data_IF_873683052384
#
_entry.id   IF_873683052384
#
_cell.length_a   1.000
_cell.length_b   1.000
_cell.length_c   1.000
_cell.angle_alpha   90.00
_cell.angle_beta   90.00
_cell.angle_gamma   90.00
#
_symmetry.space_group_name_H-M   'P 1'
#
loop_
_entity.id
_entity.type
_entity.pdbx_description
1 polymer ?
#
# COMPACT_ATOMS: atom_id res chain seq x y z
N UNK A 1 -1.31 -31.23 -13.71
CA UNK A 1 -0.50 -30.96 -14.44
C UNK A 1 0.19 -29.47 -13.99
N UNK A 2 1.86 -29.55 -14.68
CA UNK A 2 2.92 -28.41 -13.86
C UNK A 2 2.88 -26.89 -14.47
N UNK A 3 2.01 -27.04 -15.46
CA UNK A 3 2.54 -26.20 -16.36
C UNK A 3 1.91 -24.56 -15.65
N UNK A 4 1.77 -23.33 -15.93
CA UNK A 4 1.55 -21.84 -15.39
C UNK A 4 0.02 -21.89 -15.84
N UNK A 5 -1.01 -21.97 -15.02
CA UNK A 5 -2.50 -21.75 -16.03
C UNK A 5 -2.92 -20.46 -16.87
N UNK A 6 -2.04 -19.68 -16.53
CA UNK A 6 -2.47 -18.21 -17.20
C UNK A 6 -1.70 -18.38 -18.58
N UNK A 7 -0.55 -19.06 -18.78
CA UNK A 7 0.12 -19.18 -19.91
C UNK A 7 -0.55 -20.40 -20.69
N UNK A 8 -1.17 -21.36 -20.13
CA UNK A 8 -2.45 -21.99 -20.74
C UNK A 8 -3.77 -21.41 -21.11
N UNK A 9 -3.86 -20.65 -20.76
CA UNK A 9 -5.40 -19.79 -21.12
C UNK A 9 -5.00 -18.69 -22.03
N UNK A 10 -4.29 -18.34 -21.98
CA UNK A 10 -3.75 -17.94 -23.01
C UNK A 10 -3.31 -18.32 -24.60
N UNK A 11 -2.91 -19.41 -24.43
CA UNK A 11 -2.37 -20.82 -25.72
C UNK A 11 -3.77 -20.58 -26.09
N UNK A 12 -4.70 -21.32 -25.13
CA UNK A 12 -6.06 -21.82 -25.43
C UNK A 12 -6.68 -20.52 -26.19
N UNK A 13 -6.70 -19.25 -25.81
CA UNK A 13 -7.40 -17.88 -26.18
C UNK A 13 -7.25 -17.91 -27.45
N UNK A 14 -5.67 -17.84 -27.85
CA UNK A 14 -5.17 -18.15 -29.08
C UNK A 14 -5.20 -19.14 -30.37
N UNK A 15 -5.66 -20.15 -29.47
CA UNK A 15 -6.07 -21.42 -30.49
C UNK A 15 -7.63 -21.56 -30.21
N UNK A 16 -8.18 -20.71 -29.10
CA UNK A 16 -10.13 -21.24 -29.40
C UNK A 16 -10.84 -21.92 -30.46
N UNK A 17 -10.12 -21.41 -31.53
CA UNK A 17 -11.24 -22.25 -32.93
C UNK A 17 -10.51 -23.63 -32.66
N UNK A 18 -9.81 -24.33 -32.24
CA UNK A 18 -9.39 -25.85 -32.01
C UNK A 18 -9.98 -26.66 -31.09
N UNK A 19 -10.45 -25.29 -30.37
CA UNK A 19 -11.73 -26.46 -29.24
C UNK A 19 -13.21 -27.00 -29.73
N UNK A 20 -13.50 -27.93 -29.65
CA UNK A 20 -14.61 -28.75 -30.24
C UNK A 20 -15.79 -28.71 -29.53
N UNK A 21 -15.95 -27.76 -28.31
CA UNK A 21 -16.97 -28.21 -27.23
C UNK A 21 -17.22 -26.56 -27.12
N UNK A 22 -17.88 -26.12 -27.39
CA UNK A 22 -18.72 -24.32 -27.21
C UNK A 22 -18.91 -24.12 -26.11
N UNK A 23 -19.58 -25.03 -25.37
CA UNK A 23 -19.30 -24.62 -23.55
C UNK A 23 -17.53 -24.35 -22.96
N UNK A 24 -16.96 -25.14 -24.00
CA UNK A 24 -15.69 -24.73 -23.24
C UNK A 24 -15.41 -23.29 -23.69
N UNK A 25 -14.91 -23.49 -25.57
CA UNK A 25 -14.86 -22.13 -25.36
C UNK A 25 -15.61 -20.93 -24.45
N UNK A 26 -16.89 -20.66 -24.43
CA UNK A 26 -17.38 -19.57 -23.70
C UNK A 26 -17.01 -19.18 -22.38
N UNK A 27 -16.42 -20.39 -21.58
CA UNK A 27 -16.09 -20.66 -20.42
C UNK A 27 -14.48 -20.06 -20.67
N UNK A 28 -13.63 -20.39 -21.40
CA UNK A 28 -12.43 -19.56 -21.76
C UNK A 28 -12.54 -18.56 -22.02
N UNK A 29 -13.31 -17.32 -22.61
CA UNK A 29 -13.17 -16.28 -22.94
C UNK A 29 -13.77 -15.43 -22.03
N UNK A 30 -14.81 -16.15 -20.72
CA UNK A 30 -15.51 -15.64 -19.48
C UNK A 30 -14.50 -15.63 -18.84
N UNK A 31 -13.67 -16.86 -18.44
CA UNK A 31 -12.21 -16.54 -17.37
C UNK A 31 -10.90 -15.76 -18.13
N UNK A 32 -10.86 -15.47 -19.09
CA UNK A 32 -10.00 -14.56 -19.62
C UNK A 32 -10.64 -12.76 -19.24
N UNK A 33 -11.54 -12.95 -18.77
CA UNK A 33 -12.09 -11.60 -18.47
C UNK A 33 -11.68 -11.51 -17.34
N UNK A 34 -11.94 -12.23 -16.33
CA UNK A 34 -11.90 -12.56 -14.64
C UNK A 34 -10.70 -12.29 -14.24
N UNK A 35 -9.70 -12.28 -15.24
CA UNK A 35 -8.01 -12.15 -14.62
C UNK A 35 -7.31 -10.77 -14.64
N UNK A 36 -7.23 -9.75 -13.78
CA UNK A 36 -6.77 -8.69 -13.84
C UNK A 36 -5.29 -8.48 -13.71
N UNK A 37 -5.05 -9.36 -13.89
CA UNK A 37 -3.55 -9.14 -13.49
C UNK A 37 -2.41 -10.22 -14.91
N UNK A 38 -1.47 -9.89 -15.14
CA UNK A 38 -0.18 -10.76 -16.00
C UNK A 38 0.43 -11.25 -14.52
N UNK A 39 0.39 -11.11 -13.31
CA UNK A 39 1.19 -11.12 -12.01
C UNK A 39 1.97 -12.43 -11.96
N UNK A 40 1.97 -13.31 -12.64
CA UNK A 40 2.54 -15.14 -13.07
C UNK A 40 3.84 -14.65 -12.78
N UNK A 41 4.34 -13.77 -12.20
CA UNK A 41 6.00 -14.42 -12.47
C UNK A 41 6.59 -15.46 -12.24
N UNK A 42 6.90 -16.01 -13.24
CA UNK A 42 7.23 -17.68 -13.21
C UNK A 42 7.48 -17.68 -15.07
N UNK A 43 8.81 -17.56 -15.08
CA UNK A 43 9.42 -17.99 -16.70
C UNK A 43 9.15 -19.15 -16.82
N UNK A 44 8.55 -20.61 -15.91
CA UNK A 44 8.85 -21.90 -16.35
C UNK A 44 7.90 -22.31 -17.61
N UNK A 45 8.87 -23.37 -18.18
CA UNK A 45 8.15 -23.65 -19.82
C UNK A 45 6.35 -25.05 -19.29
N UNK A 46 6.02 -24.27 -20.87
CA UNK A 46 4.96 -25.49 -21.14
C UNK A 46 5.22 -27.14 -21.80
N UNK A 47 5.23 -27.84 -20.26
CA UNK A 47 5.65 -29.10 -20.20
C UNK A 47 4.37 -30.18 -20.52
N UNK A 48 4.34 -30.23 -21.86
CA UNK A 48 3.82 -30.71 -23.12
C UNK A 48 2.90 -30.44 -24.16
N UNK A 49 3.24 -31.13 -25.41
CA UNK A 49 2.63 -30.50 -26.73
C UNK A 49 1.51 -29.61 -26.54
N UNK A 50 1.39 -28.26 -27.09
CA UNK A 50 0.23 -27.41 -27.04
C UNK A 50 -0.69 -27.72 -27.60
N UNK A 51 -0.65 -28.67 -28.52
CA UNK A 51 -2.03 -29.43 -29.26
C UNK A 51 -2.27 -30.38 -28.28
N UNK A 52 -1.86 -30.96 -27.71
CA UNK A 52 -1.90 -31.91 -26.99
C UNK A 52 -3.14 -31.58 -25.31
N UNK A 53 -2.52 -30.50 -25.29
CA UNK A 53 -3.33 -29.49 -23.98
C UNK A 53 -4.82 -29.38 -24.26
N UNK A 54 -4.99 -28.80 -26.21
CA UNK A 54 -6.51 -28.99 -26.34
C UNK A 54 -7.21 -30.16 -26.88
N UNK A 55 -6.31 -31.35 -26.95
CA UNK A 55 -7.03 -32.33 -26.76
C UNK A 55 -8.11 -32.59 -25.38
N UNK A 56 -6.89 -32.34 -24.18
CA UNK A 56 -7.16 -33.34 -23.08
C UNK A 56 -8.03 -32.14 -22.47
N UNK A 57 -8.43 -30.93 -22.54
CA UNK A 57 -8.99 -29.70 -21.94
C UNK A 57 -10.36 -30.40 -21.56
N UNK A 58 -10.87 -30.26 -20.44
CA UNK A 58 -12.44 -30.71 -19.94
C UNK A 58 -12.46 -29.69 -18.64
N UNK A 59 -13.86 -29.13 -18.41
CA UNK A 59 -14.50 -28.47 -17.54
C UNK A 59 -15.56 -29.15 -17.01
N UNK A 60 -15.41 -30.41 -16.95
CA UNK A 60 -16.23 -31.71 -16.21
C UNK A 60 -16.21 -31.47 -14.92
N UNK A 61 -15.34 -30.82 -14.32
CA UNK A 61 -15.47 -31.56 -12.54
C UNK A 61 -15.69 -30.08 -11.82
N UNK A 62 -17.08 -31.15 -11.37
CA UNK A 62 -17.14 -30.03 -9.95
C UNK A 62 -16.47 -29.54 -8.84
N UNK A 63 -16.15 -28.37 -8.82
CA UNK A 63 -15.56 -27.99 -7.53
C UNK A 63 -16.14 -27.24 -6.32
N UNK A 64 -16.13 -27.53 -5.30
CA UNK A 64 -16.72 -27.12 -4.11
C UNK A 64 -16.46 -25.90 -3.63
N UNK A 65 -16.88 -25.02 -3.03
CA UNK A 65 -16.85 -23.77 -2.02
C UNK A 65 -17.14 -23.48 -0.82
N UNK A 66 -16.55 -23.34 0.22
CA UNK A 66 -16.68 -23.03 2.04
C UNK A 66 -16.61 -21.67 1.64
N UNK A 67 -17.81 -21.05 1.92
CA UNK A 67 -17.53 -19.26 2.23
C UNK A 67 -17.58 -18.89 3.88
N UNK A 68 -16.85 -18.62 4.46
CA UNK A 68 -16.48 -18.60 5.74
C UNK A 68 -16.01 -17.45 6.15
N UNK A 69 -17.14 -17.23 7.59
CA UNK A 69 -16.95 -16.26 8.16
C UNK A 69 -16.61 -15.72 9.70
N UNK A 70 -15.96 -14.81 9.91
CA UNK A 70 -16.13 -14.90 11.66
C UNK A 70 -17.61 -13.16 11.75
N UNK A 71 -18.25 -13.44 12.87
CA UNK A 71 -19.13 -12.42 12.94
C UNK A 71 -18.83 -11.81 14.75
N UNK A 72 -19.12 -10.71 14.99
CA UNK A 72 -19.49 -9.88 15.96
C UNK A 72 -20.51 -9.17 15.86
N UNK A 73 -21.67 -8.90 16.65
CA UNK A 73 -22.65 -8.26 16.13
C UNK A 73 -23.02 -7.37 15.13
N UNK A 74 -23.08 -8.28 14.28
CA UNK A 74 -23.71 -8.35 12.79
C UNK A 74 -24.96 -8.10 12.07
N UNK A 75 -26.23 -8.22 13.10
CA UNK A 75 -27.51 -8.12 13.24
C UNK A 75 -28.03 -7.47 11.93
N UNK A 76 -27.45 -6.22 11.26
CA UNK A 76 -28.25 -5.31 10.93
C UNK A 76 -27.24 -5.79 9.37
N UNK A 77 -26.48 -6.50 8.91
CA UNK A 77 -25.63 -6.88 7.59
C UNK A 77 -25.49 -8.43 7.51
N UNK A 78 -25.67 -9.66 8.59
CA UNK A 78 -25.48 -10.85 8.21
C UNK A 78 -26.20 -11.37 7.00
N UNK A 79 -27.55 -11.02 7.22
CA UNK A 79 -28.57 -11.59 6.11
C UNK A 79 -28.35 -11.14 5.11
N UNK A 80 -28.36 -10.13 5.01
CA UNK A 80 -27.56 -9.04 3.12
C UNK A 80 -26.78 -10.02 2.33
N UNK A 81 -25.74 -10.29 3.13
CA UNK A 81 -24.44 -10.95 3.50
C UNK A 81 -24.29 -12.04 2.63
N UNK A 82 -25.08 -13.19 3.74
CA UNK A 82 -25.62 -14.49 3.24
C UNK A 82 -26.56 -14.52 1.96
N UNK A 83 -27.34 -13.91 1.41
CA UNK A 83 -28.45 -13.68 0.48
C UNK A 83 -26.76 -13.32 -0.67
N UNK A 84 -26.18 -12.97 -0.45
CA UNK A 84 -25.25 -12.11 -1.93
C UNK A 84 -24.21 -13.54 -2.06
N UNK A 85 -24.39 -14.54 -1.46
CA UNK A 85 -23.51 -15.96 -1.76
C UNK A 85 -24.25 -17.33 -1.77
N UNK A 86 -25.94 -16.59 -1.77
CA UNK A 86 -26.55 -18.06 -1.62
C UNK A 86 -26.46 -18.74 -3.45
N UNK A 87 -26.46 -17.97 -4.38
CA UNK A 87 -25.80 -19.09 -5.57
C UNK A 87 -24.80 -19.87 -5.99
N UNK A 88 -23.45 -19.59 -4.36
CA UNK A 88 -22.80 -20.42 -5.37
C UNK A 88 -21.79 -20.76 -3.67
N UNK A 89 -22.42 -20.57 -2.79
CA UNK A 89 -22.03 -21.42 -1.35
C UNK A 89 -22.46 -22.62 -1.69
N UNK A 90 -21.30 -23.79 -1.56
CA UNK A 90 -21.77 -25.13 -0.85
C UNK A 90 -21.63 -25.67 0.55
N UNK A 91 -21.05 -24.76 1.45
CA UNK A 91 -20.80 -24.78 2.80
C UNK A 91 -20.52 -23.57 3.18
N UNK A 92 -21.51 -23.25 4.28
CA UNK A 92 -21.70 -21.77 4.49
C UNK A 92 -20.99 -21.80 6.46
N UNK A 93 -19.97 -21.48 6.29
CA UNK A 93 -19.38 -21.52 7.60
C UNK A 93 -19.36 -20.33 8.55
N UNK A 94 -19.65 -20.44 9.57
CA UNK A 94 -19.74 -18.58 10.06
C UNK A 94 -19.45 -19.04 11.98
N UNK A 95 -18.10 -18.21 12.26
CA UNK A 95 -17.43 -18.52 13.87
C UNK A 95 -17.86 -17.43 14.27
N UNK A 96 -19.08 -17.39 15.02
CA UNK A 96 -19.28 -16.11 16.09
C UNK A 96 -18.03 -16.08 17.39
N UNK A 97 -17.49 -14.90 17.84
CA UNK A 97 -16.80 -14.03 18.26
C UNK A 97 -17.05 -13.57 19.67
N UNK A 98 -18.26 -13.83 20.13
CA UNK A 98 -19.19 -13.53 21.29
C UNK A 98 -20.23 -12.45 20.98
N UNK A 99 -21.05 -12.31 20.02
CA UNK A 99 -22.30 -11.25 20.03
C UNK A 99 -22.99 -11.57 20.93
N UNK A 100 -23.50 -10.33 20.64
CA UNK A 100 -24.41 -9.92 22.31
C UNK A 100 -25.41 -9.29 22.08
N UNK A 101 -25.89 -8.66 20.48
CA UNK A 101 -27.21 -8.69 19.84
C UNK A 101 -28.00 -9.89 19.06
N UNK A 102 -28.51 -9.53 18.24
CA UNK A 102 -29.42 -11.09 17.58
C UNK A 102 -28.31 -11.56 16.51
N UNK A 103 -27.79 -11.53 16.67
CA UNK A 103 -26.95 -12.20 15.04
C UNK A 103 -26.62 -13.30 15.30
N UNK A 104 -26.78 -14.14 16.28
CA UNK A 104 -26.67 -15.55 16.82
C UNK A 104 -28.03 -16.11 16.65
N UNK A 105 -29.14 -15.41 16.62
CA UNK A 105 -30.83 -15.65 16.76
C UNK A 105 -31.45 -15.62 15.59
N UNK A 106 -30.21 -14.90 14.51
CA UNK A 106 -30.41 -14.22 13.39
C UNK A 106 -30.64 -15.55 12.46
N UNK A 107 -29.50 -15.69 12.66
CA UNK A 107 -28.34 -17.03 11.95
C UNK A 107 -29.04 -18.19 12.41
N UNK A 108 -29.51 -18.58 13.56
CA UNK A 108 -29.99 -19.98 13.75
C UNK A 108 -31.82 -20.04 13.56
N UNK A 109 -32.59 -18.83 12.88
CA UNK A 109 -33.30 -19.00 12.83
C UNK A 109 -33.48 -19.30 11.35
N UNK A 110 -32.05 -19.06 10.37
CA UNK A 110 -32.25 -19.55 9.34
C UNK A 110 -32.13 -20.90 8.54
N UNK A 111 -33.56 -21.17 7.60
CA UNK A 111 -33.62 -22.87 7.35
C UNK A 111 -32.60 -22.99 6.06
N UNK A 112 -30.90 -23.13 6.22
CA UNK A 112 -29.96 -23.49 5.15
C UNK A 112 -29.26 -24.50 6.07
N UNK A 113 -29.31 -25.38 5.25
CA UNK A 113 -28.65 -27.25 5.75
C UNK A 113 -27.24 -27.16 5.61
N UNK A 114 -26.72 -25.66 4.49
CA UNK A 114 -25.01 -25.55 4.47
C UNK A 114 -24.72 -24.37 5.49
N UNK A 115 -25.45 -24.16 6.09
CA UNK A 115 -25.08 -22.66 7.57
C UNK A 115 -24.31 -23.86 8.65
N UNK A 116 -22.87 -23.88 8.92
CA UNK A 116 -22.96 -24.42 10.27
C UNK A 116 -22.19 -23.01 11.09
N UNK A 117 -22.93 -22.99 11.93
CA UNK A 117 -22.68 -21.98 13.30
C UNK A 117 -21.47 -22.19 14.32
N UNK A 118 -20.39 -21.79 14.73
CA UNK A 118 -19.58 -22.71 15.54
C UNK A 118 -19.14 -21.31 16.22
N UNK A 119 -18.72 -21.62 17.77
CA UNK A 119 -18.38 -20.28 18.22
C UNK A 119 -16.73 -20.45 18.87
N UNK A 120 -16.29 -19.02 18.96
CA UNK A 120 -14.84 -19.10 19.15
C UNK A 120 -14.68 -18.05 20.24
N UNK A 121 -14.11 -18.39 21.19
CA UNK A 121 -13.92 -17.51 22.50
C UNK A 121 -13.39 -16.53 22.14
N UNK A 122 -13.53 -15.37 22.06
CA UNK A 122 -12.48 -13.61 21.53
C UNK A 122 -11.16 -13.99 22.46
N UNK A 123 -9.81 -13.60 21.64
CA UNK A 123 -8.75 -13.76 22.74
C UNK A 123 -7.67 -12.47 21.97
N UNK A 124 -8.10 -11.70 21.24
CA UNK A 124 -7.13 -10.73 20.79
C UNK A 124 -6.80 -11.23 19.40
N UNK A 125 -7.38 -11.96 19.25
CA UNK A 125 -6.65 -12.55 17.76
C UNK A 125 -7.24 -12.70 16.45
N UNK A 126 -7.48 -11.92 15.57
CA UNK A 126 -8.66 -12.32 14.21
C UNK A 126 -8.04 -13.31 13.32
N UNK A 127 -6.24 -13.86 13.63
CA UNK A 127 -6.35 -14.90 12.86
C UNK A 127 -6.35 -15.77 12.98
N UNK A 128 -6.15 -16.48 14.31
CA UNK A 128 -6.69 -17.20 15.42
C UNK A 128 -8.22 -17.66 14.95
N UNK A 129 -9.31 -16.63 14.82
CA UNK A 129 -10.56 -16.92 14.83
C UNK A 129 -10.67 -17.04 13.47
N UNK A 130 -10.41 -16.66 12.24
CA UNK A 130 -10.36 -16.96 10.88
C UNK A 130 -9.56 -18.59 10.32
N UNK A 131 -8.24 -18.80 11.30
CA UNK A 131 -8.02 -20.05 11.36
C UNK A 131 -8.96 -21.06 11.43
N UNK A 132 -9.86 -20.83 12.73
CA UNK A 132 -10.13 -21.79 13.48
C UNK A 132 -11.78 -21.95 12.46
N UNK A 133 -12.20 -20.57 12.14
CA UNK A 133 -13.22 -21.19 10.78
C UNK A 133 -12.72 -21.98 9.70
N UNK A 134 -11.85 -21.24 8.85
CA UNK A 134 -10.96 -22.70 7.69
C UNK A 134 -10.96 -24.06 8.03
N UNK A 135 -10.56 -23.93 9.14
CA UNK A 135 -10.36 -25.64 9.78
C UNK A 135 -11.64 -26.69 9.72
N UNK A 136 -12.90 -25.56 9.92
CA UNK A 136 -14.38 -26.45 10.09
C UNK A 136 -14.99 -26.43 8.41
N UNK A 137 -14.29 -26.02 6.99
CA UNK A 137 -14.36 -25.63 6.16
C UNK A 137 -13.93 -27.01 5.73
N UNK A 138 -15.06 -27.82 4.55
CA UNK A 138 -14.82 -29.00 4.17
C UNK A 138 -14.82 -29.32 2.44
N UNK A 139 -14.92 -27.96 1.99
CA UNK A 139 -15.15 -28.08 0.12
C UNK A 139 -13.28 -27.89 -0.26
N UNK A 140 -13.32 -27.68 -1.37
CA UNK A 140 -12.02 -27.66 -1.92
C UNK A 140 -12.10 -26.70 -1.98
N UNK A 141 -11.71 -25.27 -2.31
CA UNK A 141 -11.69 -23.75 -2.16
C UNK A 141 -12.56 -23.12 -0.91
N UNK A 142 -12.15 -22.24 -0.18
CA UNK A 142 -12.40 -20.96 0.63
C UNK A 142 -12.37 -19.86 -0.07
N UNK A 143 -13.87 -19.38 0.15
CA UNK A 143 -13.45 -17.98 -0.08
C UNK A 143 -14.10 -17.47 1.86
N UNK A 144 -13.27 -16.27 2.05
CA UNK A 144 -13.39 -16.29 3.10
C UNK A 144 -13.87 -14.39 3.33
N UNK A 145 -15.18 -14.19 3.81
CA UNK A 145 -16.05 -12.67 3.42
C UNK A 145 -15.99 -12.06 4.98
N UNK A 146 -16.37 -10.88 5.43
CA UNK A 146 -16.78 -10.26 6.65
C UNK A 146 -18.05 -10.40 6.49
N UNK A 147 -18.71 -9.77 7.68
CA UNK A 147 -20.31 -10.06 7.58
C UNK A 147 -20.87 -8.61 6.88
N UNK A 148 -19.76 -7.36 7.18
CA UNK A 148 -20.03 -6.28 6.17
C UNK A 148 -20.39 -6.27 4.74
N UNK A 149 -19.42 -7.44 4.35
CA UNK A 149 -19.19 -7.82 2.95
C UNK A 149 -20.27 -8.30 1.56
N UNK A 150 -20.29 -8.14 0.48
CA UNK A 150 -21.68 -8.19 -0.28
C UNK A 150 -20.50 -8.60 -1.47
N UNK A 151 -20.87 -10.24 -1.96
CA UNK A 151 -20.07 -10.52 -3.31
C UNK A 151 -21.11 -9.98 -3.94
N UNK A 152 -20.32 -8.70 -4.79
CA UNK A 152 -21.25 -8.04 -6.34
C UNK A 152 -20.71 -8.95 -7.16
N UNK A 153 -21.47 -8.77 -8.40
CA UNK A 153 -21.35 -9.54 -9.49
C UNK A 153 -21.83 -10.70 -10.19
N UNK A 154 -22.90 -10.96 -11.06
CA UNK A 154 -23.29 -12.19 -11.42
C UNK A 154 -22.30 -13.25 -12.52
N UNK A 155 -23.57 -14.32 -11.93
CA UNK A 155 -23.14 -15.61 -12.77
C UNK A 155 -22.01 -16.53 -12.89
N UNK A 156 -21.99 -17.86 -12.26
CA UNK A 156 -21.62 -19.09 -12.65
C UNK A 156 -20.11 -19.08 -12.87
N UNK A 157 -19.44 -18.26 -13.21
CA UNK A 157 -18.03 -18.40 -13.80
C UNK A 157 -17.37 -18.72 -12.92
N UNK A 158 -17.31 -17.93 -11.61
CA UNK A 158 -16.53 -17.86 -10.17
C UNK A 158 -16.25 -19.81 -9.84
N UNK A 159 -17.26 -20.60 -10.28
CA UNK A 159 -16.88 -21.97 -10.06
C UNK A 159 -16.35 -22.76 -11.36
N UNK A 160 -16.95 -22.18 -12.37
CA UNK A 160 -16.06 -22.55 -13.84
C UNK A 160 -14.58 -22.09 -13.61
N UNK A 161 -14.28 -21.11 -13.14
CA UNK A 161 -12.66 -20.64 -13.09
C UNK A 161 -11.97 -21.01 -11.88
N UNK A 162 -12.38 -21.58 -10.87
CA UNK A 162 -11.62 -22.42 -9.55
C UNK A 162 -11.91 -23.97 -10.40
N UNK A 163 -12.98 -24.64 -10.96
CA UNK A 163 -12.45 -25.71 -11.63
C UNK A 163 -11.48 -25.99 -12.85
N UNK A 164 -11.43 -24.63 -13.59
CA UNK A 164 -9.90 -24.82 -14.33
C UNK A 164 -8.87 -24.96 -13.54
N UNK A 165 -8.47 -23.77 -12.62
CA UNK A 165 -7.57 -23.65 -11.72
C UNK A 165 -7.46 -25.25 -11.16
N UNK A 166 -8.37 -25.65 -10.24
CA UNK A 166 -8.44 -27.09 -9.97
C UNK A 166 -7.67 -27.85 -10.64
N UNK A 167 -7.34 -27.35 -11.86
CA UNK A 167 -6.13 -29.03 -12.80
C UNK A 167 -4.97 -28.76 -12.61
N UNK A 168 -4.29 -27.63 -11.89
CA UNK A 168 -3.14 -27.26 -11.93
C UNK A 168 -2.50 -27.53 -10.38
N UNK A 169 -1.63 -28.59 -10.03
CA UNK A 169 -1.23 -28.83 -8.95
C UNK A 169 -0.33 -28.00 -8.20
N UNK A 170 0.18 -26.90 -8.99
CA UNK A 170 1.22 -25.79 -8.90
C UNK A 170 0.48 -24.62 -7.96
N UNK A 171 -1.06 -24.64 -8.01
CA UNK A 171 -1.69 -24.21 -7.34
C UNK A 171 -2.09 -23.80 -5.62
N UNK A 172 -1.49 -24.80 -4.99
CA UNK A 172 -1.75 -25.05 -3.86
C UNK A 172 -0.94 -23.48 -2.76
N UNK A 173 -0.17 -22.82 -3.62
CA UNK A 173 0.09 -21.73 -2.09
C UNK A 173 -0.32 -20.63 -3.07
N UNK A 174 -1.39 -20.27 -4.34
CA UNK A 174 -2.32 -19.49 -4.55
C UNK A 174 -3.12 -18.73 -4.13
N UNK A 175 -3.61 -17.34 -4.06
CA UNK A 175 -4.25 -17.28 -3.42
C UNK A 175 -4.88 -15.75 -4.24
N UNK A 176 -5.99 -15.80 -4.76
CA UNK A 176 -6.71 -15.06 -5.74
C UNK A 176 -7.37 -13.86 -4.57
N UNK A 177 -7.21 -12.69 -4.50
CA UNK A 177 -7.49 -11.10 -4.82
C UNK A 177 -8.90 -11.19 -5.07
N UNK A 178 -9.49 -10.54 -4.44
CA UNK A 178 -10.84 -9.75 -5.32
C UNK A 178 -10.70 -8.27 -5.01
N UNK A 179 -11.56 -7.50 -5.74
CA UNK A 179 -11.60 -5.68 -5.37
C UNK A 179 -12.66 -5.57 -4.83
N UNK A 180 -12.23 -4.99 -3.39
CA UNK A 180 -12.66 -4.94 -2.38
C UNK A 180 -13.50 -3.54 -2.52
N UNK A 181 -14.53 -2.91 -2.98
CA UNK A 181 -14.81 -1.44 -2.62
C UNK A 181 -15.89 -1.16 -1.39
N UNK A 182 -14.97 0.04 -0.41
CA UNK A 182 -15.71 0.15 0.73
C UNK A 182 -15.86 1.92 0.04
N UNK A 183 -17.13 2.24 0.21
CA UNK A 183 -17.41 3.95 -0.22
C UNK A 183 -16.55 4.26 -1.51
N UNK A 184 -15.65 4.95 -1.83
CA UNK A 184 -14.71 5.42 -2.54
C UNK A 184 -13.76 4.70 -2.40
N UNK A 185 -13.51 4.01 -1.61
CA UNK A 185 -12.11 3.55 -1.54
C UNK A 185 -11.74 2.39 -2.58
N UNK A 186 -10.88 1.35 -3.21
CA UNK A 186 -11.10 0.62 -3.51
C UNK A 186 -9.59 -0.50 -3.82
N UNK A 187 -9.40 -1.61 -2.80
CA UNK A 187 -8.42 -1.84 -2.74
C UNK A 187 -8.46 -3.67 -3.09
N UNK A 188 -7.27 -4.59 -2.95
CA UNK A 188 -7.38 -5.68 -3.21
C UNK A 188 -6.98 -6.47 -2.30
N UNK A 189 -7.87 -7.46 -1.92
CA UNK A 189 -7.13 -8.74 -0.72
C UNK A 189 -7.24 -9.89 -0.74
N UNK A 190 -6.29 -10.85 -0.73
CA UNK A 190 -6.61 -12.58 -0.75
C UNK A 190 -7.88 -12.58 -0.09
N UNK A 191 -8.89 -13.20 -0.75
CA UNK A 191 -10.21 -13.83 -0.59
C UNK A 191 -10.45 -15.18 -0.48
N UNK A 192 -9.98 -15.85 -1.74
CA UNK A 192 -10.07 -17.05 -2.11
C UNK A 192 -9.20 -17.92 -2.41
N UNK A 193 -9.02 -18.96 -1.52
CA UNK A 193 -7.78 -20.39 -1.83
C UNK A 193 -7.77 -21.62 -1.99
N UNK A 194 -7.30 -22.32 -2.11
CA UNK A 194 -7.14 -23.64 -1.70
C UNK A 194 -7.94 -24.19 -0.63
N UNK A 195 -8.38 -25.23 -0.04
CA UNK A 195 -9.16 -25.41 1.36
C UNK A 195 -7.42 -26.53 1.68
N UNK A 196 -6.24 -26.13 1.53
CA UNK A 196 -5.06 -27.11 2.31
C UNK A 196 -4.35 -26.53 3.17
N UNK A 197 -4.00 -27.51 3.91
CA UNK A 197 -3.34 -26.89 5.65
C UNK A 197 -2.21 -26.17 5.74
N UNK A 198 -1.63 -26.21 4.40
CA UNK A 198 -0.25 -25.21 4.16
C UNK A 198 -0.60 -23.91 4.20
N UNK A 199 -1.70 -23.23 3.93
CA UNK A 199 -2.48 -21.66 3.99
C UNK A 199 -2.92 -21.37 5.35
N UNK A 200 -2.53 -20.29 6.08
CA UNK A 200 -3.33 -19.95 7.39
C UNK A 200 -3.11 -18.26 7.27
N UNK A 201 -3.85 -18.05 8.42
CA UNK A 201 -3.56 -16.53 8.45
C UNK A 201 -2.95 -16.13 9.51
N UNK A 202 -1.89 -14.77 9.40
CA UNK A 202 -0.98 -14.82 9.97
C UNK A 202 -1.28 -13.27 10.91
N UNK A 203 -0.80 -12.99 12.00
CA UNK A 203 -0.79 -11.53 12.47
C UNK A 203 -1.97 -11.38 12.99
N UNK A 204 -1.88 -11.11 14.89
CA UNK A 204 -3.01 -10.63 15.28
C UNK A 204 -4.51 -9.66 14.63
N UNK A 205 -3.88 -8.52 13.93
CA UNK A 205 -5.06 -8.05 13.31
C UNK A 205 -3.99 -7.75 11.60
N UNK A 206 -4.74 -6.72 10.80
CA UNK A 206 -4.29 -6.82 9.58
C UNK A 206 -3.77 -7.91 9.22
N UNK A 207 -4.23 -9.15 9.44
CA UNK A 207 -3.97 -10.48 9.31
C UNK A 207 -3.57 -10.51 8.18
N UNK A 208 -2.45 -11.51 7.65
CA UNK A 208 -2.12 -12.52 6.29
C UNK A 208 -2.27 -13.62 5.35
N UNK A 209 -2.45 -13.85 4.54
CA UNK A 209 -2.61 -15.30 4.25
C UNK A 209 -1.00 -15.47 4.31
N UNK A 210 -0.24 -16.85 4.78
CA UNK A 210 0.41 -17.29 4.28
C UNK A 210 0.61 -18.72 4.12
N UNK A 211 1.75 -19.11 3.31
CA UNK A 211 1.72 -20.45 2.81
C UNK A 211 3.02 -20.33 3.42
N UNK A 212 3.95 -22.22 3.62
CA UNK A 212 4.95 -22.73 3.64
C UNK A 212 6.09 -22.06 2.91
N UNK A 213 5.41 -22.22 1.43
CA UNK A 213 5.62 -21.96 0.37
C UNK A 213 5.93 -20.67 -0.40
N UNK A 214 6.83 -20.17 -1.03
CA UNK A 214 5.70 -18.58 -1.50
C UNK A 214 4.87 -18.02 -1.85
N UNK A 215 3.64 -17.99 -1.67
CA UNK A 215 2.41 -17.38 -1.48
C UNK A 215 2.56 -16.53 -3.42
N UNK A 216 1.62 -17.28 -3.63
CA UNK A 216 1.95 -16.31 -5.41
C UNK A 216 0.28 -15.75 -5.05
N UNK A 217 0.29 -14.15 -6.02
CA UNK A 217 -1.28 -13.99 -5.88
C UNK A 217 -1.63 -13.56 -7.17
N UNK A 218 -3.03 -13.80 -7.28
CA UNK A 218 -3.54 -13.24 -8.26
C UNK A 218 -4.85 -12.41 -8.19
N UNK A 219 -5.35 -11.31 -8.88
CA UNK A 219 -6.18 -10.59 -8.76
C UNK A 219 -7.12 -10.68 -9.87
N UNK A 220 -8.30 -11.03 -9.38
CA UNK A 220 -10.00 -10.77 -10.42
C UNK A 220 -10.04 -10.01 -9.99
N UNK A 221 -10.65 -9.68 -10.89
CA UNK A 221 -11.75 -8.63 -11.70
C UNK A 221 -13.43 -9.06 -11.06
N UNK A 222 -13.48 -9.50 -9.75
CA UNK A 222 -14.69 -9.91 -8.82
C UNK A 222 -14.70 -8.78 -7.48
N UNK A 223 -16.26 -8.23 -7.72
CA UNK A 223 -16.13 -7.37 -6.73
C UNK A 223 -17.06 -7.23 -5.85
N UNK A 224 -16.64 -6.81 -4.54
CA UNK A 224 -16.93 -7.24 -3.31
C UNK A 224 -17.26 -5.61 -2.33
N UNK A 225 -18.23 -5.56 -2.16
CA UNK A 225 -18.75 -4.39 -1.76
C UNK A 225 -18.68 -4.35 -0.31
N UNK A 226 -17.98 -3.63 0.82
CA UNK A 226 -17.77 -3.69 2.07
C UNK A 226 -18.42 -2.48 2.60
N UNK A 227 -19.00 -2.22 3.66
CA UNK A 227 -19.16 -1.19 4.79
C UNK A 227 -18.25 -0.28 5.55
N UNK A 228 -17.81 0.89 5.55
CA UNK A 228 -16.50 1.52 6.12
C UNK A 228 -16.90 1.86 7.69
N UNK A 229 -16.68 1.28 8.73
CA UNK A 229 -16.88 1.22 10.09
C UNK A 229 -15.67 1.37 10.44
N UNK A 230 -15.13 2.54 10.81
CA UNK A 230 -13.82 2.93 12.45
C UNK A 230 -14.73 4.19 13.24
N UNK A 231 -14.31 2.91 14.55
CA UNK A 231 -15.00 3.71 15.98
C UNK A 231 -13.90 4.10 16.18
N UNK A 232 -14.00 4.84 17.60
CA UNK A 232 -12.49 5.33 17.70
C UNK A 232 -11.45 3.80 18.87
N UNK A 233 -12.44 3.18 19.66
CA UNK A 233 -12.53 2.29 20.45
C UNK A 233 -11.52 1.14 19.22
N UNK A 234 -12.01 0.97 18.20
CA UNK A 234 -11.50 -0.25 17.38
C UNK A 234 -9.88 0.18 16.97
N UNK A 235 -9.63 1.57 16.88
CA UNK A 235 -8.59 1.83 16.56
C UNK A 235 -7.10 1.74 17.47
N UNK A 236 -7.64 2.07 18.73
CA UNK A 236 -7.18 1.64 20.28
C UNK A 236 -6.60 0.35 20.19
N UNK A 237 -7.74 -0.61 19.88
CA UNK A 237 -7.30 -1.99 20.12
C UNK A 237 -6.69 -2.42 19.02
N UNK A 238 -6.71 -1.48 17.77
CA UNK A 238 -5.60 -2.06 16.55
C UNK A 238 -4.48 -2.16 16.51
N UNK A 239 -4.25 -0.57 17.59
CA UNK A 239 -3.04 -0.13 17.92
C UNK A 239 -2.24 -1.27 18.75
N UNK A 240 -2.69 -1.35 19.67
CA UNK A 240 -2.20 -2.48 20.80
C UNK A 240 -1.85 -4.07 20.31
N UNK A 241 -2.67 -4.18 18.86
CA UNK A 241 -2.39 -5.44 18.49
C UNK A 241 -1.40 -5.41 17.18
N UNK A 242 -1.30 -4.20 17.01
CA UNK A 242 -0.16 -4.13 15.95
C UNK A 242 1.59 -4.02 16.15
N UNK A 243 1.29 -3.59 18.11
CA UNK A 243 2.86 -3.50 18.79
C UNK A 243 2.87 -5.42 19.34
N UNK A 244 1.60 -5.87 19.30
CA UNK A 244 2.01 -7.36 19.66
C UNK A 244 2.56 -8.42 18.64
N UNK A 245 2.06 -7.87 17.73
CA UNK A 245 2.23 -7.93 16.08
C UNK A 245 3.44 -8.14 15.93
N UNK A 246 4.44 -6.75 16.12
CA UNK A 246 5.62 -6.28 16.38
C UNK A 246 6.73 -7.38 17.05
N UNK A 247 6.15 -7.41 18.46
CA UNK A 247 7.10 -8.20 19.31
C UNK A 247 7.08 -9.64 18.67
N UNK A 248 5.93 -10.27 18.09
CA UNK A 248 6.08 -11.72 18.08
C UNK A 248 6.66 -12.02 16.45
N UNK A 249 7.08 -11.02 15.21
CA UNK A 249 7.76 -10.87 14.21
C UNK A 249 8.09 -10.05 13.97
N UNK A 250 9.23 -9.80 14.75
CA UNK A 250 9.98 -8.49 14.65
C UNK A 250 10.94 -8.59 13.25
N UNK A 251 11.10 -9.46 12.42
CA UNK A 251 11.25 -9.19 10.73
C UNK A 251 10.82 -8.82 9.69
N UNK A 252 9.15 -8.95 10.59
CA UNK A 252 8.54 -8.51 9.43
C UNK A 252 7.98 -7.06 9.31
N UNK A 253 7.86 -6.05 8.04
CA UNK A 253 7.91 -4.80 7.97
C UNK A 253 6.62 -4.39 7.80
N UNK A 254 5.69 -4.98 8.14
CA UNK A 254 4.20 -4.51 7.35
C UNK A 254 4.02 -3.99 8.87
N UNK A 255 3.81 -4.76 9.60
CA UNK A 255 3.29 -4.61 10.92
C UNK A 255 3.74 -3.03 11.51
N UNK A 256 5.12 -2.83 11.10
CA UNK A 256 5.75 -1.59 11.78
C UNK A 256 4.98 -0.75 10.62
N UNK A 257 4.91 -0.99 9.37
CA UNK A 257 4.67 0.15 8.55
C UNK A 257 3.10 0.99 9.08
N UNK A 258 2.11 -0.30 9.44
CA UNK A 258 0.60 -0.22 9.59
C UNK A 258 0.94 0.67 10.85
N UNK A 259 1.49 0.65 11.79
CA UNK A 259 1.58 1.22 13.34
C UNK A 259 2.27 2.29 12.80
N UNK A 260 3.85 2.79 11.87
CA UNK A 260 3.95 3.59 12.15
C UNK A 260 2.87 5.28 11.00
N UNK A 261 2.17 4.53 10.09
CA UNK A 261 0.88 4.90 9.41
C UNK A 261 0.06 5.78 10.25
N UNK A 262 -0.04 5.12 10.92
CA UNK A 262 -1.77 5.49 12.08
C UNK A 262 -1.05 6.04 12.86
N UNK A 263 0.08 6.41 13.30
CA UNK A 263 0.15 6.87 14.46
C UNK A 263 1.76 8.36 13.89
N UNK A 264 1.77 8.07 12.58
CA UNK A 264 2.95 9.31 12.81
C UNK A 264 2.62 10.92 13.19
N UNK A 265 1.58 11.13 13.72
CA UNK A 265 1.52 12.86 14.11
C UNK A 265 1.85 12.75 15.58
N UNK A 266 1.57 11.74 16.08
CA UNK A 266 1.22 11.30 17.56
C UNK A 266 3.13 10.83 18.06
N UNK A 267 3.78 10.23 16.99
CA UNK A 267 4.87 9.42 17.77
C UNK A 267 6.06 10.36 17.63
N UNK A 268 7.18 10.12 18.70
CA UNK A 268 8.31 10.67 18.91
C UNK A 268 8.95 10.56 17.35
N UNK A 269 10.09 11.43 16.88
CA UNK A 269 11.29 11.08 15.99
C UNK A 269 11.72 10.07 16.77
N UNK A 270 12.35 10.05 17.72
CA UNK A 270 12.95 8.94 18.08
C UNK A 270 11.99 7.41 18.64
N UNK A 271 10.89 6.95 18.64
CA UNK A 271 10.13 6.19 18.68
C UNK A 271 10.07 5.80 17.08
N UNK A 272 9.65 6.72 16.23
CA UNK A 272 9.70 6.43 14.77
C UNK A 272 10.74 5.74 14.36
N UNK A 273 12.14 6.00 15.15
CA UNK A 273 13.43 5.87 14.29
C UNK A 273 13.87 4.21 15.06
N UNK A 274 13.22 4.17 16.12
CA UNK A 274 13.58 2.99 17.12
C UNK A 274 12.80 1.41 16.35
N UNK A 275 11.33 2.21 15.82
CA UNK A 275 10.62 0.66 15.31
C UNK A 275 11.25 0.72 13.91
N UNK A 276 11.93 1.72 13.33
CA UNK A 276 12.39 1.64 11.79
C UNK A 276 13.74 1.03 11.98
N UNK A 277 14.50 1.16 12.50
CA UNK A 277 15.87 0.33 12.76
C UNK A 277 16.41 -0.80 12.24
N UNK A 278 15.28 -1.44 12.16
CA UNK A 278 15.80 -3.07 11.10
C UNK A 278 15.58 -3.36 9.89
N UNK A 279 15.03 -2.19 9.46
CA UNK A 279 14.26 -1.67 8.25
C UNK A 279 14.57 -0.38 7.38
N UNK A 280 15.99 0.23 8.11
CA UNK A 280 16.47 0.60 7.16
C UNK A 280 17.94 0.81 6.84
N UNK A 281 17.23 -0.58 5.68
CA UNK A 281 18.29 -1.45 5.08
C UNK A 281 18.30 -1.17 3.28
N UNK A 282 18.97 -1.53 2.54
CA UNK A 282 18.55 -1.00 0.67
C UNK A 282 18.06 -2.28 1.01
N UNK A 283 16.31 -2.02 0.21
CA UNK A 283 15.60 -3.43 0.03
C UNK A 283 14.86 -2.57 -0.78
N UNK A 284 14.48 -3.33 -2.00
CA UNK A 284 13.15 -3.21 -2.74
C UNK A 284 11.83 -3.16 -2.30
N UNK A 285 11.70 -4.11 -1.32
CA UNK A 285 10.38 -4.46 -0.50
C UNK A 285 9.49 -2.92 -0.34
N UNK A 286 8.03 -3.28 -0.25
CA UNK A 286 7.17 -2.45 -0.44
C UNK A 286 6.96 -1.95 0.80
N UNK A 287 6.88 -2.50 2.08
CA UNK A 287 6.83 -2.20 3.47
C UNK A 287 8.17 -1.51 3.71
N UNK A 288 9.18 -1.95 3.50
CA UNK A 288 10.83 -0.94 3.84
C UNK A 288 10.75 0.34 3.50
N UNK A 289 10.36 0.06 1.94
CA UNK A 289 10.44 1.71 1.23
C UNK A 289 9.36 2.55 1.86
N UNK A 290 8.16 1.85 2.46
CA UNK A 290 7.26 3.35 2.85
C UNK A 290 7.76 3.29 4.58
N UNK A 291 8.20 2.66 5.69
CA UNK A 291 8.86 3.20 6.61
C UNK A 291 9.83 4.35 6.30
N UNK A 292 10.43 3.63 5.23
CA UNK A 292 11.60 4.90 5.15
C UNK A 292 11.12 6.18 4.77
N UNK A 293 9.94 6.28 3.82
CA UNK A 293 9.29 7.39 3.63
C UNK A 293 8.80 8.01 4.87
N UNK A 294 7.76 7.28 5.20
CA UNK A 294 7.25 7.73 6.55
C UNK A 294 8.54 8.39 7.61
N UNK A 295 9.52 7.83 7.81
CA UNK A 295 10.88 8.37 8.81
C UNK A 295 10.74 10.09 7.74
N UNK A 296 11.24 9.97 6.68
CA UNK A 296 11.22 11.33 5.90
C UNK A 296 10.41 12.33 6.05
N UNK A 297 9.21 11.52 5.97
CA UNK A 297 7.97 12.88 6.25
C UNK A 297 7.80 13.56 7.99
N UNK A 298 8.20 12.57 8.63
CA UNK A 298 8.26 12.40 10.17
C UNK A 298 9.72 14.03 10.33
N UNK A 299 10.56 13.49 9.88
CA UNK A 299 11.76 14.59 9.80
C UNK A 299 11.20 16.02 9.09
N UNK A 300 10.18 16.42 8.13
CA UNK A 300 9.86 17.15 7.37
C UNK A 300 9.19 17.96 8.55
N UNK A 301 7.78 17.25 9.15
CA UNK A 301 7.50 17.91 9.99
C UNK A 301 7.77 18.60 11.19
N UNK A 302 8.91 17.85 12.06
CA UNK A 302 9.78 18.33 12.78
C UNK A 302 10.60 19.68 12.34
N UNK A 303 10.62 19.75 10.78
CA UNK A 303 12.07 21.01 10.72
C UNK A 303 13.28 20.25 10.58
N UNK A 304 13.43 19.18 10.87
CA UNK A 304 14.69 18.15 10.96
C UNK A 304 15.15 18.28 8.96
N UNK A 305 15.74 19.40 8.74
CA UNK A 305 15.90 19.32 7.22
C UNK A 305 16.76 18.48 6.60
N UNK A 306 18.07 18.66 7.33
CA UNK A 306 19.33 17.70 7.39
C UNK A 306 19.73 16.57 7.24
N UNK A 307 18.90 16.09 8.31
CA UNK A 307 18.88 14.34 8.49
C UNK A 307 17.86 13.86 7.29
N UNK A 308 16.55 14.81 7.18
CA UNK A 308 15.64 14.51 5.78
C UNK A 308 16.52 14.22 4.40
N UNK A 309 17.55 15.33 3.76
CA UNK A 309 18.61 15.27 2.94
C UNK A 309 19.04 13.75 3.07
N UNK A 310 20.37 13.38 3.98
CA UNK A 310 20.56 12.42 4.61
C UNK A 310 19.97 11.06 4.60
N UNK A 311 18.29 11.24 4.87
CA UNK A 311 17.86 9.66 4.77
C UNK A 311 16.86 9.80 3.34
N UNK A 312 16.68 11.02 2.50
CA UNK A 312 16.43 10.69 1.78
C UNK A 312 17.08 10.00 0.27
N UNK A 313 18.22 10.64 0.51
CA UNK A 313 19.36 9.71 -0.53
C UNK A 313 19.43 8.34 -0.86
N UNK A 314 19.06 7.87 0.71
CA UNK A 314 18.99 6.50 0.62
C UNK A 314 17.60 5.91 0.33
N UNK A 315 16.78 6.68 -0.40
CA UNK A 315 15.82 6.00 -0.93
C UNK A 315 15.15 6.46 -2.24
N UNK A 316 16.23 6.89 -3.14
CA UNK A 316 15.88 7.37 -4.30
C UNK A 316 16.08 6.67 -5.48
N UNK A 317 16.43 5.50 -5.84
CA UNK A 317 16.25 4.24 -6.49
C UNK A 317 15.12 3.94 -6.21
N UNK A 318 14.86 3.12 -5.04
CA UNK A 318 13.68 2.41 -4.43
C UNK A 318 12.36 3.00 -4.64
N UNK A 319 12.13 4.53 -4.10
CA UNK A 319 11.15 5.20 -4.12
C UNK A 319 10.07 5.40 -5.25
N UNK A 320 10.84 5.43 -6.70
CA UNK A 320 10.24 6.14 -7.81
C UNK A 320 8.79 5.82 -8.14
N UNK A 321 8.63 4.53 -7.37
CA UNK A 321 7.43 3.69 -7.76
C UNK A 321 5.92 4.14 -6.69
N UNK A 322 6.36 5.26 -5.90
CA UNK A 322 5.19 5.53 -5.28
C UNK A 322 4.76 7.35 -5.18
N UNK A 323 3.94 7.69 -5.32
CA UNK A 323 3.09 9.07 -5.76
C UNK A 323 4.16 10.25 -4.46
N UNK A 324 4.22 9.55 -2.78
CA UNK A 324 4.52 10.34 -2.06
C UNK A 324 6.05 10.86 -2.20
N UNK A 325 6.83 9.80 -3.29
CA UNK A 325 8.09 9.59 -3.32
C UNK A 325 8.33 11.06 -4.72
N UNK A 326 7.39 11.43 -5.28
CA UNK A 326 7.63 12.17 -6.05
C UNK A 326 7.35 14.25 -5.44
N UNK A 327 6.62 14.38 -4.42
CA UNK A 327 6.71 15.39 -3.42
C UNK A 327 7.63 15.41 -2.81
N UNK A 328 8.35 14.23 -2.71
CA UNK A 328 9.45 14.28 -1.44
C UNK A 328 10.91 14.67 -2.45
N UNK A 329 10.65 14.08 -3.41
CA UNK A 329 11.60 14.43 -4.17
C UNK A 329 12.27 15.70 -4.56
N UNK A 330 10.90 16.17 -4.94
CA UNK A 330 11.33 17.64 -5.74
C UNK A 330 11.31 18.57 -4.19
N UNK A 331 10.90 18.22 -3.01
CA UNK A 331 11.06 19.18 -1.70
C UNK A 331 12.59 18.66 -1.78
N UNK A 332 13.47 17.60 -1.13
CA UNK A 332 14.71 17.35 -1.02
C UNK A 332 15.64 18.05 -2.54
N UNK A 333 14.75 17.76 -3.82
CA UNK A 333 15.90 19.00 -4.40
C UNK A 333 15.96 20.41 -3.84
N UNK A 334 14.69 21.08 -3.66
CA UNK A 334 14.77 22.32 -3.19
C UNK A 334 15.51 22.82 -2.38
N UNK A 335 15.84 22.03 -1.60
CA UNK A 335 16.80 22.12 0.06
C UNK A 335 18.19 22.06 -0.28
N UNK A 336 18.54 21.05 -1.49
CA UNK A 336 19.58 20.83 -1.93
C UNK A 336 20.07 22.19 -2.79
N UNK A 337 19.12 23.15 -3.56
CA UNK A 337 19.71 23.75 -4.37
C UNK A 337 19.41 25.16 -3.36
N UNK A 338 19.23 25.43 -2.05
CA UNK A 338 19.35 26.24 -0.54
C UNK A 338 20.72 26.12 -0.56
N UNK A 339 20.82 24.81 -0.07
CA UNK A 339 22.24 24.79 0.41
C UNK A 339 23.47 25.16 -0.56
N UNK A 340 23.15 24.74 -1.51
CA UNK A 340 23.92 25.02 -2.53
C UNK A 340 24.34 26.85 -2.65
N UNK A 341 23.17 27.83 -2.84
CA UNK A 341 22.98 29.18 -2.59
C UNK A 341 23.52 29.64 -1.27
N UNK A 342 23.19 28.98 -0.25
CA UNK A 342 24.05 28.98 0.99
C UNK A 342 25.27 29.37 0.91
N UNK A 343 25.77 27.89 0.69
CA UNK A 343 27.39 27.89 0.65
C UNK A 343 28.02 29.02 -0.15
N UNK A 344 27.89 29.19 -1.34
CA UNK A 344 27.78 30.26 -2.90
C UNK A 344 27.96 31.38 -1.65
N UNK A 345 27.33 31.97 -0.85
CA UNK A 345 26.65 33.04 -0.10
C UNK A 345 27.68 33.16 1.34
N UNK A 346 28.19 32.13 1.33
CA UNK A 346 29.13 31.68 2.21
C UNK A 346 30.45 32.49 2.30
N UNK A 347 30.74 32.24 0.93
CA UNK A 347 32.16 31.92 0.38
C UNK A 347 32.29 33.52 -0.48
N UNK A 348 31.30 34.59 -0.98
CA UNK A 348 31.17 35.44 -1.54
C UNK A 348 31.61 36.34 0.09
N UNK A 349 30.69 36.27 1.02
CA UNK A 349 31.15 37.43 2.11
C UNK A 349 32.48 36.91 2.98
N UNK A 350 32.80 36.26 2.37
CA UNK A 350 34.35 35.89 2.87
C UNK A 350 35.38 36.61 2.04
N UNK A 351 34.77 36.60 1.12
CA UNK A 351 35.78 37.29 -0.17
C UNK A 351 35.76 39.01 0.09
N UNK A 352 34.26 38.95 0.29
CA UNK A 352 33.55 40.85 0.41
C UNK A 352 34.70 41.26 2.07
N UNK A 353 34.21 40.27 2.88
CA UNK A 353 34.70 40.88 3.54
C UNK A 353 36.93 40.76 3.79
N UNK A 354 37.27 40.27 3.22
CA UNK A 354 38.77 40.16 2.58
C UNK A 354 39.29 41.72 1.80
N UNK A 355 38.54 42.02 1.06
CA UNK A 355 38.47 43.08 0.27
C UNK A 355 38.41 44.16 1.12
N UNK A 356 36.94 44.41 1.61
CA UNK A 356 36.79 45.55 2.00
C UNK A 356 37.98 45.75 3.64
N UNK A 357 38.70 44.99 4.16
CA UNK A 357 39.63 44.77 4.76
C UNK A 357 40.96 45.81 4.44
N UNK A 358 41.01 45.75 2.53
CA UNK A 358 42.16 46.22 2.50
C UNK A 358 41.94 47.84 1.63
N UNK A 359 42.98 48.62 1.96
CA UNK A 359 42.92 50.09 1.45
C UNK A 359 43.36 50.05 0.33
N UNK A 360 42.39 50.29 -0.91
CA UNK A 360 42.81 50.22 -2.23
C UNK A 360 42.43 51.10 -3.05
N UNK A 361 43.16 52.24 -3.67
CA UNK A 361 42.95 53.29 -4.31
C UNK A 361 42.67 52.89 -5.86
N UNK A 362 42.79 51.65 -6.09
CA UNK A 362 42.38 51.47 -7.73
C UNK A 362 41.06 50.52 -7.88
N UNK A 363 39.88 50.82 -7.18
CA UNK A 363 38.96 50.42 -7.10
C UNK A 363 37.94 50.73 -8.73
N UNK A 364 37.49 50.23 -9.53
CA UNK A 364 36.69 50.54 -10.65
C UNK A 364 35.08 50.81 -9.94
N UNK A 365 34.90 49.69 -8.75
CA UNK A 365 33.28 50.15 -8.41
C UNK A 365 33.73 50.58 -7.00
N UNK A 366 32.71 51.66 -6.66
CA UNK A 366 32.32 51.87 -5.01
C UNK A 366 32.43 50.80 -4.36
N UNK A 367 32.96 50.85 -2.80
CA UNK A 367 32.74 49.89 -1.75
C UNK A 367 31.18 49.84 -2.06
N UNK A 368 30.46 50.64 -2.53
CA UNK A 368 28.45 50.45 -2.02
C UNK A 368 28.02 49.86 -3.15
N UNK A 369 28.85 49.46 -4.11
CA UNK A 369 28.08 48.29 -4.76
C UNK A 369 28.64 46.48 -4.08
N UNK A 370 29.13 46.91 -3.67
CA UNK A 370 29.08 44.76 -2.87
C UNK A 370 28.41 44.64 -1.94
N UNK A 371 28.04 46.05 -0.80
CA UNK A 371 26.19 45.63 -0.39
C UNK A 371 25.17 44.99 -1.33
N UNK A 372 24.74 45.97 -2.19
CA UNK A 372 23.96 45.83 -3.36
C UNK A 372 24.65 44.34 -3.70
N UNK A 373 24.93 43.59 -4.23
CA UNK A 373 25.31 42.67 -4.75
C UNK A 373 24.97 41.54 -3.37
N UNK A 374 25.28 41.28 -2.38
CA UNK A 374 24.93 40.46 -1.43
C UNK A 374 23.84 40.96 -1.00
N UNK A 375 23.06 42.08 -0.87
CA UNK A 375 21.39 42.44 -0.60
C UNK A 375 20.67 41.03 -2.11
N UNK A 376 21.09 41.93 -2.80
CA UNK A 376 20.60 40.91 -4.53
C UNK A 376 20.75 39.10 -3.83
N UNK A 377 22.09 38.94 -4.16
CA UNK A 377 22.19 37.53 -3.55
C UNK A 377 21.55 36.85 -2.51
N UNK A 378 21.32 37.67 -1.37
CA UNK A 378 20.31 36.99 -0.30
C UNK A 378 18.60 37.07 -0.28
N UNK A 379 18.01 37.96 -1.31
CA UNK A 379 17.02 37.69 -2.19
C UNK A 379 17.28 36.59 -2.95
N UNK A 380 17.55 36.41 -3.70
CA UNK A 380 17.53 34.81 -4.66
C UNK A 380 17.85 33.60 -3.74
N UNK A 381 18.32 34.13 -2.78
CA UNK A 381 18.81 32.81 -1.66
C UNK A 381 17.42 32.31 -0.76
N UNK A 382 16.50 33.66 -1.14
CA UNK A 382 15.24 33.37 -0.22
C UNK A 382 15.39 33.90 1.13
N UNK A 383 16.62 34.59 1.64
CA UNK A 383 16.93 34.96 3.40
C UNK A 383 16.57 36.52 2.98
N UNK A 384 15.35 36.80 2.79
CA UNK A 384 14.81 37.84 2.55
C UNK A 384 14.73 38.76 3.63
N UNK A 385 14.64 38.36 4.84
CA UNK A 385 14.65 39.72 6.13
C UNK A 385 16.13 39.70 6.48
N UNK A 386 17.26 38.81 6.10
CA UNK A 386 18.52 39.55 5.85
C UNK A 386 18.99 40.31 4.41
N UNK A 387 18.53 40.01 3.55
CA UNK A 387 18.61 40.92 2.66
C UNK A 387 17.48 42.28 3.09
N UNK A 388 16.35 42.48 3.27
CA UNK A 388 15.76 43.70 3.87
C UNK A 388 16.70 44.46 4.68
N UNK A 389 17.39 43.62 5.84
CA UNK A 389 18.42 44.57 6.69
C UNK A 389 19.96 45.02 5.78
N UNK A 390 20.10 44.29 4.85
CA UNK A 390 21.14 44.64 4.06
C UNK A 390 21.18 46.41 3.36
N UNK A 391 19.65 45.91 2.30
CA UNK A 391 18.95 46.95 1.95
C UNK A 391 18.71 48.60 2.33
N UNK A 392 18.17 48.25 3.66
CA UNK A 392 17.86 49.16 4.77
C UNK A 392 19.00 49.78 4.96
N UNK A 393 20.16 49.45 5.57
CA UNK A 393 21.20 49.42 5.77
C UNK A 393 22.03 50.50 4.53
N UNK A 394 21.50 49.88 3.28
CA UNK A 394 22.29 50.76 2.14
C UNK A 394 21.38 52.15 1.89
N UNK A 395 21.05 52.11 2.12
CA UNK A 395 19.82 52.96 1.94
C UNK A 395 19.75 54.64 3.31
N UNK A 396 20.14 53.81 4.03
CA UNK A 396 20.77 54.78 5.26
C UNK A 396 22.21 55.49 4.63
N UNK A 397 22.68 54.66 4.17
CA UNK A 397 24.39 55.22 3.96
C UNK A 397 24.89 55.69 2.62
N UNK A 398 23.74 56.48 1.56
CA UNK A 398 23.71 56.57 0.22
C UNK A 398 24.13 55.55 -0.44
N UNK A 399 23.97 53.81 -0.02
CA UNK A 399 24.37 53.20 -1.05
C UNK A 399 24.13 52.74 -2.24
N UNK A 400 24.87 51.92 -3.60
CA UNK A 400 24.34 51.87 -4.31
C UNK A 400 23.29 50.91 -4.93
N UNK A 401 22.00 51.41 -5.38
CA UNK A 401 21.10 50.12 -5.69
C UNK A 401 21.29 49.61 -6.72
N UNK A 402 20.76 48.01 -6.91
CA UNK A 402 21.08 47.45 -8.40
C UNK A 402 20.21 47.99 -9.20
N UNK A 403 21.13 48.19 -10.47
CA UNK A 403 20.52 48.78 -11.32
C UNK A 403 18.95 48.43 -12.02
N UNK A 404 18.58 46.94 -11.82
CA UNK A 404 17.32 47.00 -11.99
C UNK A 404 16.33 47.30 -11.03
N UNK A 405 16.52 47.55 -9.47
CA UNK A 405 15.90 48.18 -8.68
C UNK A 405 15.91 49.23 -8.70
N UNK A 406 14.76 50.31 -8.78
CA UNK A 406 14.37 51.89 -8.83
C UNK A 406 14.23 51.62 -7.55
N UNK A 407 14.41 53.32 -7.26
CA UNK A 407 14.27 53.37 -5.37
C UNK A 407 12.79 53.28 -4.89
N UNK A 408 11.42 52.98 -6.02
CA UNK A 408 10.14 53.25 -5.58
C UNK A 408 10.21 51.33 -5.50
N UNK A 409 10.48 50.32 -6.34
CA UNK A 409 10.28 49.26 -6.33
C UNK A 409 11.71 48.92 -4.72
N UNK A 410 12.32 48.95 -4.93
CA UNK A 410 13.20 48.29 -2.97
C UNK A 410 12.52 48.68 -2.40
N UNK A 411 11.64 50.11 -2.41
CA UNK A 411 10.81 50.47 -1.07
C UNK A 411 9.53 49.74 -0.81
N UNK A 412 8.69 49.60 -1.90
CA UNK A 412 7.77 48.43 -1.59
C UNK A 412 8.45 47.04 -1.27
N UNK A 413 9.38 46.44 -2.07
CA UNK A 413 10.60 45.12 -1.46
C UNK A 413 10.26 45.45 0.21
N UNK A 414 10.91 46.18 0.62
CA UNK A 414 11.45 46.95 2.04
C UNK A 414 10.10 47.03 2.83
N UNK A 415 8.78 46.32 2.32
CA UNK A 415 7.76 46.70 3.16
C UNK A 415 7.06 45.41 3.72
N UNK A 416 6.71 44.95 2.77
CA UNK A 416 6.23 42.66 2.91
C UNK A 416 7.21 42.32 3.14
#
# INVERSE_FOLDING_TARGET
MKSNPIKFLNYLKKNISTVHSEKVKQTIEEIVLLVDSDDWIDEGEVLLDEQENIKSFSIDESVTLSVVYIVKNEENYILNSLESIDWIADEIVIVDTGSTDRTVEIIQNLSDDRIKLSHFKWNNDFSEARNFAIRQSKCDWILVLDADELLMDKKTLLKDMLAYFAMFENLQSTIFNLKIRRSKETYRTGKIFKNVSSISYKGKVHEVLTCEEKTKHINLDIEVQGENRVTTDKKELYNSLLLENISMYPAEPRWVYLYLRDNLDTLSKEDIIDFSKHFLIDSTDYYIVRIKILVCIKLIQIGHFEEFIEKFEEIEADGIRFSDFVFLNFLYKLLKLQNEISEISIDYFTIFNKISSFDCDDRIFSDKYFQSLLGTFLIYGGMFRKATTVYKSMLENDGDIPWYFTNSSLNDFLRH
#
